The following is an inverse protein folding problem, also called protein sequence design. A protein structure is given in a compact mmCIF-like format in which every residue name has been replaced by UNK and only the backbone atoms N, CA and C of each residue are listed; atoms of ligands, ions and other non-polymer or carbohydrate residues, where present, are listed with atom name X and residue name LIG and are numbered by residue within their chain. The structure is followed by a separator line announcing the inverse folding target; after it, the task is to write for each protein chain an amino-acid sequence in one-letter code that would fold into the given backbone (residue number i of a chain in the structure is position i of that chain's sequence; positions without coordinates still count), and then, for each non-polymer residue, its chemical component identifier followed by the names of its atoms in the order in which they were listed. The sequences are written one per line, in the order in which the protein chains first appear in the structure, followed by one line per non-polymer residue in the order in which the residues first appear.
data_IF_860332326414
#
_entry.id   IF_860332326414
#
_cell.length_a   1.000
_cell.length_b   1.000
_cell.length_c   1.000
_cell.angle_alpha   90.00
_cell.angle_beta   90.00
_cell.angle_gamma   90.00
#
_symmetry.space_group_name_H-M   'P 1'
#
loop_
_entity.id
_entity.type
_entity.pdbx_description
1 polymer ?
#
# COMPACT_ATOMS: atom_id res chain seq x y z
N UNK A 1 1.89 -8.01 -2.22
CA UNK A 1 2.56 -9.10 -3.03
C UNK A 1 2.21 -10.13 -3.60
N UNK A 2 2.08 -10.79 -2.57
CA UNK A 2 1.76 -12.46 -2.53
C UNK A 2 0.11 -12.06 -3.49
N UNK A 3 -0.33 -11.88 -3.11
CA UNK A 3 -1.88 -11.84 -3.46
C UNK A 3 -1.84 -11.51 -5.09
N UNK A 4 -0.65 -10.50 -5.51
CA UNK A 4 -0.40 -10.63 -7.15
C UNK A 4 0.16 -11.60 -7.86
N UNK A 5 0.98 -12.34 -7.10
CA UNK A 5 1.94 -13.36 -8.01
C UNK A 5 1.53 -14.06 -7.69
N UNK A 6 1.06 -14.74 -6.82
CA UNK A 6 0.27 -16.13 -6.73
C UNK A 6 -1.02 -16.46 -6.47
N UNK A 7 -1.67 -15.01 -5.90
CA UNK A 7 -3.21 -15.37 -5.56
C UNK A 7 -4.06 -14.62 -6.48
N UNK A 8 -4.15 -14.07 -7.69
CA UNK A 8 -4.23 -13.38 -8.77
C UNK A 8 -5.25 -14.43 -9.40
N UNK A 9 -6.38 -14.08 -9.32
CA UNK A 9 -7.77 -14.71 -10.32
C UNK A 9 -8.54 -13.58 -11.23
N UNK A 10 -9.81 -13.28 -10.91
CA UNK A 10 -9.86 -11.91 -10.88
C UNK A 10 -9.59 -10.74 -10.37
N UNK A 11 -9.20 -10.90 -8.80
CA UNK A 11 -8.38 -9.86 -8.02
C UNK A 11 -7.31 -10.39 -7.44
N UNK A 12 -6.63 -9.83 -6.84
CA UNK A 12 -5.68 -10.17 -6.31
C UNK A 12 -6.20 -10.80 -4.67
N UNK A 13 -5.88 -11.80 -4.37
CA UNK A 13 -6.74 -12.67 -3.19
C UNK A 13 -5.62 -13.03 -2.10
N UNK A 14 -5.83 -13.69 -1.17
CA UNK A 14 -4.91 -14.19 -0.14
C UNK A 14 -5.56 -15.38 0.58
N UNK A 15 -5.32 -16.16 1.41
CA UNK A 15 -5.85 -16.78 2.32
C UNK A 15 -4.97 -16.86 3.46
N UNK A 16 -5.83 -17.99 4.43
CA UNK A 16 -5.98 -18.33 5.74
C UNK A 16 -3.91 -18.77 6.04
N UNK A 17 -3.86 -19.07 5.16
CA UNK A 17 -2.07 -19.75 5.50
C UNK A 17 -0.70 -18.10 5.54
N UNK A 18 -1.35 -17.57 4.66
CA UNK A 18 -0.33 -16.15 4.59
C UNK A 18 -1.02 -15.26 5.21
N UNK A 19 -2.31 -14.86 5.54
CA UNK A 19 -3.08 -14.41 7.26
C UNK A 19 -1.94 -14.58 7.97
N UNK A 20 -2.20 -16.20 8.44
CA UNK A 20 -1.36 -16.69 10.02
C UNK A 20 0.11 -16.31 9.73
N UNK A 21 0.77 -16.76 8.59
CA UNK A 21 1.95 -16.29 8.78
C UNK A 21 2.66 -14.95 8.28
N UNK A 22 1.73 -13.81 8.23
CA UNK A 22 2.16 -12.61 8.55
C UNK A 22 1.31 -11.50 8.95
N UNK A 23 0.64 -12.17 10.38
CA UNK A 23 -0.21 -11.47 11.20
C UNK A 23 0.22 -10.32 11.99
N UNK A 24 1.77 -10.51 12.47
CA UNK A 24 2.55 -9.81 13.16
C UNK A 24 1.95 -8.37 13.20
N UNK A 25 1.86 -7.41 13.63
CA UNK A 25 1.42 -5.68 13.84
C UNK A 25 0.57 -5.49 12.80
N UNK A 26 -0.34 -6.40 12.42
CA UNK A 26 -1.79 -6.09 11.75
C UNK A 26 -3.21 -6.00 12.65
N UNK A 27 -3.75 -5.17 12.64
CA UNK A 27 -4.83 -4.80 13.32
C UNK A 27 -6.22 -5.51 11.78
N UNK A 28 -6.95 -6.21 12.32
CA UNK A 28 -7.91 -6.27 11.13
C UNK A 28 -9.58 -6.34 11.73
N UNK A 29 -10.71 -6.07 10.95
CA UNK A 29 -11.98 -5.85 10.93
C UNK A 29 -12.65 -6.66 10.70
N UNK A 30 -13.78 -7.30 10.42
CA UNK A 30 -14.60 -8.11 10.21
C UNK A 30 -15.41 -7.62 8.49
N UNK A 31 -14.65 -6.38 7.98
CA UNK A 31 -15.06 -6.28 6.62
C UNK A 31 -16.29 -5.14 6.58
N UNK A 32 -16.46 -4.51 5.64
CA UNK A 32 -18.11 -4.07 4.93
C UNK A 32 -18.95 -5.08 4.49
N UNK A 33 -20.37 -4.93 4.29
CA UNK A 33 -21.14 -5.96 3.68
C UNK A 33 -20.76 -7.09 3.22
N UNK A 34 -20.22 -7.15 2.22
CA UNK A 34 -19.20 -7.85 1.15
C UNK A 34 -18.37 -9.05 2.13
N UNK A 35 -17.94 -8.64 3.41
CA UNK A 35 -17.21 -9.21 4.03
C UNK A 35 -17.52 -10.58 4.70
N UNK A 36 -16.59 -11.79 4.89
CA UNK A 36 -17.31 -12.96 5.17
C UNK A 36 -18.26 -13.18 6.34
N UNK A 37 -18.05 -12.28 7.58
CA UNK A 37 -18.83 -12.54 8.24
C UNK A 37 -20.06 -12.00 8.15
N UNK A 38 -20.11 -10.18 7.79
CA UNK A 38 -21.41 -9.77 6.84
C UNK A 38 -22.30 -10.76 6.46
N UNK A 39 -21.56 -11.18 5.22
CA UNK A 39 -22.31 -12.39 4.19
C UNK A 39 -23.83 -13.72 5.28
N UNK A 40 -22.50 -14.16 5.85
CA UNK A 40 -23.09 -15.05 6.36
C UNK A 40 -24.08 -15.09 7.39
N UNK A 41 -23.99 -13.50 8.09
CA UNK A 41 -25.16 -13.04 9.11
C UNK A 41 -26.02 -12.45 7.95
N UNK A 42 -26.08 -11.78 6.70
CA UNK A 42 -27.32 -11.84 6.34
C UNK A 42 -27.73 -13.19 5.47
N UNK A 43 -27.08 -14.13 5.22
CA UNK A 43 -27.60 -15.76 4.96
C UNK A 43 -28.27 -16.31 5.94
N UNK A 44 -28.25 -15.55 7.11
CA UNK A 44 -28.58 -16.45 8.26
C UNK A 44 -27.85 -18.01 8.69
N UNK A 45 -26.27 -17.87 8.24
CA UNK A 45 -25.61 -18.80 8.74
C UNK A 45 -24.93 -18.29 10.07
N UNK A 46 -26.09 -17.99 10.85
CA UNK A 46 -25.08 -17.01 12.13
C UNK A 46 -24.39 -18.36 13.19
N UNK A 47 -24.31 -19.56 12.92
CA UNK A 47 -23.06 -20.42 13.85
C UNK A 47 -21.96 -20.36 12.88
N UNK A 48 -21.60 -20.78 11.42
CA UNK A 48 -20.38 -20.42 10.73
C UNK A 48 -20.10 -19.07 10.99
N UNK A 49 -20.43 -17.93 11.26
CA UNK A 49 -20.38 -16.52 10.98
C UNK A 49 -19.67 -16.34 13.06
N UNK A 50 -20.17 -17.27 13.56
CA UNK A 50 -19.13 -17.19 15.35
C UNK A 50 -18.11 -18.13 14.75
N UNK A 51 -18.20 -19.50 14.02
CA UNK A 51 -17.20 -19.78 14.21
C UNK A 51 -16.18 -18.85 13.22
N UNK A 52 -16.00 -18.20 12.19
CA UNK A 52 -15.49 -17.39 11.33
C UNK A 52 -14.75 -16.57 12.13
N UNK A 53 -15.72 -15.85 13.35
CA UNK A 53 -14.78 -14.59 13.69
C UNK A 53 -13.98 -15.12 15.37
N UNK A 54 -14.48 -16.27 16.04
CA UNK A 54 -13.68 -17.16 16.55
C UNK A 54 -12.42 -17.25 16.18
N UNK A 55 -12.50 -17.67 15.03
CA UNK A 55 -10.99 -18.14 14.19
C UNK A 55 -10.14 -16.73 14.16
N UNK A 56 -10.88 -15.72 14.05
CA UNK A 56 -10.32 -14.44 13.44
C UNK A 56 -9.86 -14.64 14.56
N UNK A 57 -10.33 -13.78 16.30
CA UNK A 57 -9.80 -13.66 17.22
C UNK A 57 -9.20 -14.79 17.74
N UNK A 58 -9.05 -15.98 17.73
CA UNK A 58 -8.05 -16.90 17.69
C UNK A 58 -6.52 -15.99 17.27
N UNK A 59 -6.83 -16.03 15.82
CA UNK A 59 -5.23 -15.87 15.30
C UNK A 59 -5.19 -13.97 15.30
N UNK A 60 -5.98 -13.37 15.91
CA UNK A 60 -5.12 -11.84 16.01
C UNK A 60 -5.68 -11.55 17.63
N UNK A 61 -6.43 -11.84 18.42
CA UNK A 61 -6.73 -11.35 19.65
C UNK A 61 -7.65 -9.95 20.03
N UNK A 62 -6.84 -9.27 20.46
CA UNK A 62 -6.95 -7.86 20.68
C UNK A 62 -6.73 -6.67 19.48
N UNK A 63 -6.18 -7.69 18.25
CA UNK A 63 -6.15 -7.11 16.83
C UNK A 63 -7.26 -6.98 16.11
N UNK A 64 -8.42 -7.89 16.42
CA UNK A 64 -10.07 -7.91 15.95
C UNK A 64 -10.65 -7.17 16.59
N UNK A 65 -11.38 -6.55 15.12
CA UNK A 65 -12.44 -5.99 15.41
C UNK A 65 -13.33 -6.11 14.76
N UNK A 66 -15.19 -6.26 15.51
CA UNK A 66 -16.27 -5.94 14.59
C UNK A 66 -16.65 -5.02 13.81
N UNK A 67 -16.67 -4.73 12.23
CA UNK A 67 -17.19 -3.48 11.70
C UNK A 67 -18.26 -3.58 12.07
N UNK A 68 -18.64 -1.90 11.97
CA UNK A 68 -20.26 -1.52 11.55
C UNK A 68 -19.96 -0.18 11.32
N UNK A 69 -20.90 -0.70 10.18
CA UNK A 69 -21.36 0.93 8.81
C UNK A 69 -22.75 1.33 9.33
N UNK A 70 -22.76 2.42 8.60
CA UNK A 70 -24.39 2.91 8.80
C UNK A 70 -24.93 4.00 6.92
N UNK A 71 -25.39 2.64 6.41
CA UNK A 71 -26.12 3.43 5.09
C UNK A 71 -27.40 3.08 5.51
N UNK A 72 -28.57 4.33 5.72
CA UNK A 72 -29.52 3.60 6.00
C UNK A 72 -30.27 3.32 4.63
N UNK A 73 -29.93 4.18 3.67
CA UNK A 73 -30.89 3.58 2.06
C UNK A 73 -30.32 2.34 1.21
N UNK A 74 -29.13 1.54 2.47
CA UNK A 74 -29.43 0.16 2.20
C UNK A 74 -29.70 -0.73 3.36
N UNK A 75 -31.43 -1.41 3.32
CA UNK A 75 -31.58 -1.98 4.06
C UNK A 75 -30.56 -3.58 4.91
N UNK A 76 -29.76 -4.16 3.96
CA UNK A 76 -29.07 -5.42 3.98
C UNK A 76 -28.06 -4.79 5.19
N UNK A 77 -27.80 -3.34 5.12
CA UNK A 77 -26.10 -3.16 6.30
C UNK A 77 -27.09 -2.90 7.81
N UNK A 78 -28.41 -2.48 7.54
CA UNK A 78 -28.69 -2.67 8.63
C UNK A 78 -29.40 -3.44 9.69
N UNK A 79 -29.84 -4.55 8.75
CA UNK A 79 -29.60 -5.74 9.20
C UNK A 79 -28.38 -6.35 9.74
N UNK A 80 -27.28 -6.36 8.99
CA UNK A 80 -26.00 -6.69 9.39
C UNK A 80 -25.57 -6.05 10.34
N UNK A 81 -25.60 -5.20 10.65
CA UNK A 81 -25.19 -3.98 11.66
C UNK A 81 -25.92 -5.05 13.06
N UNK A 82 -26.92 -4.66 13.10
CA UNK A 82 -27.71 -5.53 14.46
C UNK A 82 -27.28 -7.15 14.73
N UNK A 83 -26.99 -7.52 13.84
CA UNK A 83 -26.30 -9.23 13.50
C UNK A 83 -24.72 -8.85 14.63
N UNK A 84 -24.33 -8.51 13.76
CA UNK A 84 -22.51 -7.49 14.35
C UNK A 84 -23.13 -7.35 15.59
N UNK A 85 -23.60 -6.86 15.93
CA UNK A 85 -23.88 -6.12 17.44
C UNK A 85 -24.21 -6.91 18.51
N UNK A 86 -24.76 -7.97 17.97
CA UNK A 86 -25.10 -9.43 18.60
C UNK A 86 -23.90 -10.25 19.03
N UNK A 87 -22.83 -10.09 17.88
CA UNK A 87 -22.26 -11.17 18.01
C UNK A 87 -21.34 -10.74 18.26
N UNK A 88 -21.14 -9.01 18.68
CA UNK A 88 -19.71 -8.69 19.33
C UNK A 88 -20.27 -9.25 20.98
N UNK A 89 -21.67 -8.89 20.93
CA UNK A 89 -21.82 -8.80 22.64
C UNK A 89 -21.42 -10.26 23.20
N UNK A 90 -21.86 -11.26 22.38
CA UNK A 90 -21.71 -12.94 22.88
C UNK A 90 -20.03 -13.16 22.69
N UNK A 91 -19.29 -12.74 21.86
CA UNK A 91 -18.00 -13.30 22.04
C UNK A 91 -16.92 -12.26 22.14
N UNK A 92 -17.19 -11.18 23.36
CA UNK A 92 -16.34 -9.98 24.09
C UNK A 92 -15.40 -9.36 22.64
N UNK A 93 -16.03 -9.32 21.63
CA UNK A 93 -15.27 -8.66 20.23
C UNK A 93 -15.46 -7.34 20.24
N UNK A 94 -14.20 -6.12 20.01
CA UNK A 94 -15.18 -4.79 20.08
C UNK A 94 -15.43 -4.65 18.67
N UNK A 95 -16.65 -3.51 18.80
CA UNK A 95 -17.19 -2.91 17.51
C UNK A 95 -16.63 -1.87 16.85
N UNK A 96 -16.05 -2.11 16.18
CA UNK A 96 -15.38 -0.29 15.49
C UNK A 96 -16.22 0.10 14.51
N UNK A 97 -16.64 1.96 14.08
CA UNK A 97 -16.94 2.33 13.29
C UNK A 97 -16.33 3.01 11.95
N UNK A 98 -17.29 2.67 11.25
CA UNK A 98 -16.27 3.02 9.76
C UNK A 98 -17.84 3.93 8.66
N UNK A 99 -17.39 4.30 7.70
CA UNK A 99 -18.10 4.35 6.51
C UNK A 99 -17.95 4.16 5.61
N UNK A 100 -16.99 3.16 5.24
CA UNK A 100 -16.58 2.86 3.64
C UNK A 100 -16.19 4.09 2.49
N UNK A 101 -15.33 4.76 2.72
CA UNK A 101 -15.11 6.51 2.27
C UNK A 101 -14.90 5.65 0.66
N UNK A 102 -15.56 6.00 -0.36
CA UNK A 102 -15.27 6.03 -1.61
C UNK A 102 -14.66 7.83 -2.05
N UNK A 103 -15.34 8.81 -1.59
CA UNK A 103 -15.57 10.60 -1.97
C UNK A 103 -15.12 11.37 -0.82
N UNK A 104 -14.78 12.61 -1.21
CA UNK A 104 -14.44 13.56 -0.11
C UNK A 104 -15.97 14.19 0.35
N UNK A 105 -16.34 14.91 -0.31
CA UNK A 105 -17.42 15.65 -0.18
C UNK A 105 -19.08 14.53 -0.94
N UNK A 106 -19.95 15.21 0.03
CA UNK A 106 -21.22 14.45 -0.35
C UNK A 106 -21.81 14.74 -2.08
N UNK A 107 -21.40 15.87 -2.35
CA UNK A 107 -21.55 16.03 -3.70
C UNK A 107 -20.85 15.30 -4.81
N UNK A 108 -20.13 14.78 -4.51
CA UNK A 108 -19.03 13.56 -5.32
C UNK A 108 -19.39 12.43 -5.53
N UNK A 109 -20.69 12.35 -5.03
CA UNK A 109 -21.33 11.13 -5.04
C UNK A 109 -21.72 10.38 -7.16
N UNK A 110 -22.02 11.68 -7.51
CA UNK A 110 -22.40 11.79 -8.98
C UNK A 110 -21.02 11.09 -10.02
N UNK A 111 -19.53 11.84 -9.57
CA UNK A 111 -18.50 12.10 -10.17
C UNK A 111 -17.90 10.77 -9.71
N UNK A 112 -18.21 9.85 -8.21
CA UNK A 112 -17.56 8.45 -8.11
C UNK A 112 -18.35 7.14 -8.82
N UNK A 113 -20.03 7.69 -8.93
CA UNK A 113 -21.39 6.77 -9.99
C UNK A 113 -20.53 6.81 -11.22
N UNK A 114 -19.90 7.94 -12.03
CA UNK A 114 -19.96 7.81 -13.37
C UNK A 114 -18.41 7.22 -13.18
N UNK A 115 -17.99 7.29 -12.20
CA UNK A 115 -15.67 6.52 -12.29
C UNK A 115 -16.62 5.28 -12.56
N UNK A 116 -17.45 4.43 -11.45
CA UNK A 116 -18.07 2.95 -11.78
C UNK A 116 -18.81 2.69 -13.06
N UNK A 117 -19.09 3.67 -13.36
CA UNK A 117 -19.87 2.99 -15.03
C UNK A 117 -18.55 3.37 -16.02
N UNK A 118 -17.93 4.40 -15.80
CA UNK A 118 -16.09 3.66 -16.92
C UNK A 118 -15.49 2.74 -16.15
N UNK A 119 -15.99 2.10 -15.32
CA UNK A 119 -14.86 1.16 -14.83
C UNK A 119 -15.64 -0.05 -15.16
N UNK A 120 -17.15 -0.25 -14.91
CA UNK A 120 -17.73 -1.43 -15.15
C UNK A 120 -18.24 -1.30 -16.78
N UNK A 121 -17.54 -0.64 -18.24
CA UNK A 121 -17.88 -0.37 -19.18
C UNK A 121 -19.39 -0.24 -19.56
N UNK A 122 -20.04 0.60 -18.64
CA UNK A 122 -21.54 0.38 -18.72
C UNK A 122 -21.45 2.13 -19.33
N UNK A 123 -23.20 2.18 -19.40
CA UNK A 123 -23.29 3.98 -19.63
C UNK A 123 -24.49 3.99 -18.50
N UNK A 124 -24.11 5.52 -17.62
CA UNK A 124 -25.05 6.00 -16.81
C UNK A 124 -26.70 5.45 -16.54
N UNK A 125 -27.06 5.67 -18.29
CA UNK A 125 -28.39 5.24 -18.13
C UNK A 125 -29.12 3.56 -18.23
N UNK A 126 -27.73 3.15 -18.21
CA UNK A 126 -28.35 1.25 -17.84
C UNK A 126 -28.33 1.12 -16.31
N UNK A 127 -29.79 1.04 -15.74
CA UNK A 127 -30.45 0.53 -15.04
C UNK A 127 -30.11 -0.37 -14.05
N UNK A 128 -29.44 -2.01 -14.70
CA UNK A 128 -28.47 -2.76 -14.50
C UNK A 128 -27.44 -2.58 -14.12
N UNK A 129 -26.75 -1.35 -14.04
CA UNK A 129 -25.28 -1.17 -13.49
C UNK A 129 -25.08 -1.30 -12.49
N UNK A 130 -23.96 -1.50 -11.91
CA UNK A 130 -23.55 -0.69 -10.39
C UNK A 130 -23.48 0.33 -9.90
N UNK A 131 -24.14 0.95 -9.12
CA UNK A 131 -24.57 1.83 -8.74
C UNK A 131 -24.50 2.14 -7.40
N UNK A 132 -23.72 3.34 -6.53
CA UNK A 132 -24.09 3.84 -5.39
C UNK A 132 -24.88 4.81 -5.77
N UNK A 133 -25.80 5.71 -6.10
CA UNK A 133 -25.82 6.67 -6.23
C UNK A 133 -27.40 7.01 -5.29
N UNK A 134 -27.58 5.47 -5.45
CA UNK A 134 -29.38 5.50 -4.22
C UNK A 134 -28.80 5.48 -3.14
N UNK A 135 -27.52 5.05 -2.46
CA UNK A 135 -26.83 6.01 -1.30
C UNK A 135 -26.08 6.72 -1.32
N UNK A 136 -26.15 7.88 -1.42
CA UNK A 136 -25.00 8.35 -1.53
C UNK A 136 -24.16 9.19 -0.39
N UNK A 137 -23.57 8.49 0.55
CA UNK A 137 -23.24 8.57 1.90
C UNK A 137 -22.17 7.90 2.16
N UNK A 138 -21.14 7.70 1.03
CA UNK A 138 -19.84 7.06 1.64
C UNK A 138 -18.54 8.15 0.94
N UNK A 139 -18.88 9.31 1.55
CA UNK A 139 -18.23 10.46 1.79
C UNK A 139 -17.59 10.03 2.87
N UNK A 140 -16.93 11.07 3.14
CA UNK A 140 -16.29 11.30 4.28
C UNK A 140 -16.70 12.80 5.50
N UNK A 141 -17.52 11.73 6.19
CA UNK A 141 -18.73 12.15 7.07
C UNK A 141 -17.96 12.78 8.64
N UNK A 142 -18.30 14.18 9.02
CA UNK A 142 -17.98 14.55 9.90
C UNK A 142 -17.92 13.70 11.00
N UNK A 143 -17.76 14.51 12.29
CA UNK A 143 -17.11 13.98 13.48
C UNK A 143 -18.82 13.84 14.33
N UNK A 144 -19.77 14.78 14.04
CA UNK A 144 -21.38 15.19 14.20
C UNK A 144 -22.06 14.31 13.53
N UNK A 145 -21.85 14.06 12.65
CA UNK A 145 -22.19 13.19 11.61
C UNK A 145 -22.57 11.45 11.74
N UNK A 146 -20.83 11.42 12.07
CA UNK A 146 -20.97 9.84 12.77
C UNK A 146 -21.21 9.47 14.18
N UNK A 147 -21.28 10.62 15.38
CA UNK A 147 -21.41 11.01 16.25
C UNK A 147 -23.39 10.31 16.23
N UNK A 148 -23.84 11.29 15.54
CA UNK A 148 -25.32 10.69 15.35
C UNK A 148 -26.00 9.31 14.84
N UNK A 149 -25.06 8.97 13.83
CA UNK A 149 -25.37 7.76 13.12
C UNK A 149 -25.29 6.49 14.58
N UNK A 150 -24.04 6.82 15.53
CA UNK A 150 -23.83 5.97 15.95
C UNK A 150 -23.83 6.32 17.43
N UNK A 151 -24.99 6.62 17.40
CA UNK A 151 -25.39 7.24 18.92
C UNK A 151 -25.84 6.44 20.03
N UNK A 152 -25.98 5.39 19.57
CA UNK A 152 -26.30 3.70 20.47
C UNK A 152 -24.94 2.84 20.68
N UNK A 153 -24.14 3.54 19.75
CA UNK A 153 -22.80 2.45 19.57
C UNK A 153 -21.66 3.49 20.17
N UNK A 154 -21.54 3.97 21.18
CA UNK A 154 -19.96 5.12 21.45
C UNK A 154 -18.92 4.32 21.71
N UNK A 155 -19.60 2.76 21.69
CA UNK A 155 -18.52 2.24 22.04
C UNK A 155 -17.12 2.11 21.00
N UNK A 156 -18.17 1.99 19.86
CA UNK A 156 -17.63 1.62 17.99
C UNK A 156 -16.83 3.20 18.11
N UNK A 157 -17.08 3.84 18.08
CA UNK A 157 -16.45 5.62 17.72
C UNK A 157 -15.64 5.84 18.81
N UNK A 158 -15.54 5.29 19.58
CA UNK A 158 -14.64 5.53 20.61
C UNK A 158 -13.11 4.66 20.04
N UNK A 159 -13.39 2.94 20.30
CA UNK A 159 -12.37 2.16 19.12
C UNK A 159 -11.75 2.84 17.71
N UNK A 160 -12.31 3.55 17.29
CA UNK A 160 -11.80 4.10 15.82
C UNK A 160 -10.48 5.42 16.45
N UNK A 161 -10.49 5.76 17.69
CA UNK A 161 -9.51 6.69 18.29
C UNK A 161 -8.34 5.47 18.85
N UNK A 162 -9.05 4.52 19.78
CA UNK A 162 -8.03 3.59 20.48
C UNK A 162 -7.40 2.75 19.27
N UNK A 163 -7.82 2.42 18.02
CA UNK A 163 -7.08 2.06 16.84
C UNK A 163 -5.74 3.16 16.39
N UNK A 164 -6.69 4.43 15.79
CA UNK A 164 -5.43 5.40 15.59
C UNK A 164 -4.16 5.58 16.44
N UNK A 165 -4.34 5.58 17.85
CA UNK A 165 -3.79 5.53 18.71
C UNK A 165 -2.14 4.73 18.60
N UNK A 166 -2.73 3.59 18.57
CA UNK A 166 -1.96 2.31 18.45
C UNK A 166 -1.02 2.30 17.31
N UNK A 167 -1.86 2.80 15.55
CA UNK A 167 -0.94 2.79 14.56
C UNK A 167 0.34 3.46 14.27
N UNK A 168 1.48 3.14 14.55
CA UNK A 168 2.90 3.56 14.81
C UNK A 168 3.34 2.95 13.60
N UNK A 169 3.46 3.59 12.70
CA UNK A 169 4.11 3.47 11.19
C UNK A 169 5.56 4.25 10.62
N UNK A 170 6.70 4.57 10.94
CA UNK A 170 7.76 4.74 10.42
C UNK A 170 8.29 4.87 9.26
N UNK A 171 7.90 5.14 7.95
CA UNK A 171 8.17 4.98 6.97
C UNK A 171 9.50 5.40 6.79
N UNK A 172 10.90 5.23 6.45
CA UNK A 172 12.03 6.14 5.85
C UNK A 172 12.20 6.56 5.07
N UNK A 173 12.67 7.48 4.84
CA UNK A 173 12.48 8.47 3.21
C UNK A 173 12.97 9.08 3.24
N UNK A 174 14.23 9.64 1.73
CA UNK A 174 15.15 9.89 1.64
C UNK A 174 16.60 9.14 2.07
N UNK A 175 16.37 7.73 2.57
CA UNK A 175 17.47 7.43 2.56
C UNK A 175 17.67 6.60 1.19
N UNK A 176 19.10 6.33 0.82
CA UNK A 176 19.73 6.00 -0.49
C UNK A 176 20.45 4.49 -0.07
N UNK A 177 19.37 3.30 -0.08
CA UNK A 177 19.69 2.00 -0.48
C UNK A 177 19.83 1.86 -2.27
N UNK A 178 21.48 1.18 -1.93
CA UNK A 178 21.99 0.79 -3.08
C UNK A 178 22.28 -0.48 -3.02
N UNK A 179 22.45 -0.67 -4.39
CA UNK A 179 22.80 -2.45 -4.62
C UNK A 179 24.34 -2.46 -4.00
N UNK A 180 24.62 -3.54 -3.42
CA UNK A 180 26.44 -3.89 -3.13
C UNK A 180 26.32 -4.68 -4.81
N UNK A 181 27.79 -3.58 -5.31
CA UNK A 181 28.56 -3.55 -6.13
C UNK A 181 30.23 -4.78 -5.76
N UNK A 182 29.98 -5.35 -6.82
CA UNK A 182 31.00 -6.49 -6.48
C UNK A 182 32.08 -6.08 -6.55
N UNK A 183 33.11 -6.10 -5.57
CA UNK A 183 34.67 -5.31 -5.69
C UNK A 183 35.86 -6.82 -5.86
N UNK A 184 36.75 -6.51 -6.60
CA UNK A 184 37.88 -7.38 -5.98
C UNK A 184 38.32 -7.11 -4.61
N UNK A 185 38.75 -8.43 -4.17
CA UNK A 185 39.31 -8.56 -2.97
C UNK A 185 40.20 -7.24 -2.22
N UNK A 186 39.68 -6.87 -1.26
CA UNK A 186 40.18 -6.04 -0.35
C UNK A 186 40.22 -3.97 -0.28
N UNK A 187 38.81 -3.98 -1.89
CA UNK A 187 38.81 -2.77 -2.48
C UNK A 187 37.78 -1.95 -2.12
N UNK A 188 37.72 -0.88 -1.74
CA UNK A 188 36.44 -0.03 -1.57
C UNK A 188 35.84 0.29 -2.65
N UNK A 189 34.93 0.60 -3.26
CA UNK A 189 34.19 1.55 -3.97
C UNK A 189 34.54 2.56 -4.65
N UNK A 190 35.23 3.45 -3.78
CA UNK A 190 36.14 4.52 -3.81
C UNK A 190 37.43 4.44 -4.62
N UNK A 191 38.26 3.42 -3.96
CA UNK A 191 39.15 2.94 -4.55
C UNK A 191 39.41 2.12 -6.31
N UNK A 192 38.15 1.45 -5.84
CA UNK A 192 38.26 1.23 -7.20
C UNK A 192 37.75 1.81 -8.33
N UNK A 193 36.41 2.86 -8.14
CA UNK A 193 36.17 3.79 -9.25
C UNK A 193 37.44 4.59 -9.44
N UNK A 194 38.12 5.28 -8.91
CA UNK A 194 39.40 5.88 -9.02
C UNK A 194 40.13 5.22 -10.04
N UNK A 195 40.52 4.23 -9.62
CA UNK A 195 41.27 2.62 -10.46
C UNK A 195 40.66 2.85 -11.77
N UNK A 196 39.53 2.89 -11.85
CA UNK A 196 38.62 2.52 -13.20
C UNK A 196 38.38 3.63 -14.09
N UNK A 197 38.27 5.29 -13.49
CA UNK A 197 38.48 6.32 -13.75
C UNK A 197 40.10 6.88 -14.54
N UNK A 198 40.64 6.63 -13.93
CA UNK A 198 42.43 7.12 -13.91
C UNK A 198 42.85 5.86 -15.47
N UNK A 199 42.14 4.44 -15.59
CA UNK A 199 42.66 3.55 -16.24
C UNK A 199 41.64 3.84 -17.63
N UNK A 200 40.54 4.35 -17.64
CA UNK A 200 40.02 4.65 -18.91
C UNK A 200 39.95 6.03 -19.24
N UNK A 201 40.82 6.83 -18.68
CA UNK A 201 40.42 8.66 -18.51
C UNK A 201 40.98 8.76 -19.86
N UNK A 202 42.64 8.27 -20.41
CA UNK A 202 43.37 8.39 -21.29
C UNK A 202 42.74 7.66 -22.57
N UNK A 203 42.05 7.06 -22.68
CA UNK A 203 41.02 6.87 -23.87
C UNK A 203 39.78 7.54 -24.65
N UNK A 204 39.74 8.60 -23.42
CA UNK A 204 38.88 9.73 -23.84
C UNK A 204 39.26 10.98 -24.51
N UNK A 205 40.44 11.26 -24.20
CA UNK A 205 41.39 12.60 -24.24
C UNK A 205 42.73 12.39 -25.26
N UNK A 206 42.45 12.82 -26.78
CA UNK A 206 43.94 12.66 -27.18
C UNK A 206 45.03 13.49 -26.71
N UNK A 207 45.42 13.95 -25.85
CA UNK A 207 46.12 15.13 -25.27
C UNK A 207 45.39 15.01 -23.48
N UNK A 208 46.34 15.39 -22.97
CA UNK A 208 46.18 15.57 -21.38
C UNK A 208 47.05 16.11 -20.53
N UNK A 209 46.23 17.76 -20.39
CA UNK A 209 46.61 18.65 -19.72
C UNK A 209 46.23 18.66 -18.67
N UNK A 210 47.12 19.64 -17.62
CA UNK A 210 47.01 20.10 -16.65
C UNK A 210 45.57 20.14 -15.25
N UNK A 211 44.70 21.03 -16.59
CA UNK A 211 43.63 21.80 -16.32
C UNK A 211 42.72 20.26 -16.35
N UNK A 212 42.64 19.35 -17.16
CA UNK A 212 41.29 18.29 -16.99
C UNK A 212 41.85 16.90 -16.31
N UNK A 213 43.45 17.07 -16.21
CA UNK A 213 43.68 16.17 -14.54
C UNK A 213 43.26 16.77 -13.83
N UNK A 214 43.23 18.19 -13.02
CA UNK A 214 42.68 18.73 -11.71
C UNK A 214 41.08 18.58 -12.18
N UNK A 215 40.44 18.29 -13.16
CA UNK A 215 38.69 18.47 -13.14
C UNK A 215 38.55 16.96 -12.53
N UNK A 216 38.91 15.79 -13.12
CA UNK A 216 39.36 14.50 -12.79
C UNK A 216 39.37 14.53 -11.36
N UNK A 217 40.49 14.85 -11.01
CA UNK A 217 40.61 14.30 -9.14
C UNK A 217 39.78 15.39 -8.66
N UNK A 218 38.97 16.45 -8.89
CA UNK A 218 38.04 16.93 -8.36
C UNK A 218 36.96 16.30 -8.19
N UNK A 219 36.01 16.06 -9.36
CA UNK A 219 35.04 15.46 -9.67
C UNK A 219 35.16 13.82 -8.47
N UNK A 220 36.08 12.92 -8.47
CA UNK A 220 36.40 12.03 -8.11
C UNK A 220 36.36 12.02 -6.71
N UNK A 221 37.52 13.10 -5.99
CA UNK A 221 37.00 14.01 -4.60
C UNK A 221 35.51 13.89 -4.45
N UNK A 222 34.91 14.57 -4.69
CA UNK A 222 33.37 14.65 -4.24
C UNK A 222 32.43 13.43 -4.47
N UNK A 223 32.47 12.98 -5.33
CA UNK A 223 31.65 11.63 -5.54
C UNK A 223 32.30 10.97 -4.30
N UNK A 224 33.24 10.43 -3.98
CA UNK A 224 34.01 9.35 -2.98
C UNK A 224 33.49 10.60 -1.83
N UNK A 225 33.50 11.45 -1.33
CA UNK A 225 33.19 11.85 -0.09
C UNK A 225 31.76 12.25 -0.05
N UNK A 226 31.07 12.46 -0.88
CA UNK A 226 29.59 12.32 -0.72
C UNK A 226 28.87 10.99 -0.86
N UNK A 227 30.02 9.58 -0.80
CA UNK A 227 29.20 8.72 -0.79
C UNK A 227 28.81 7.78 -2.25
N UNK A 228 28.69 8.46 -2.95
CA UNK A 228 28.27 8.40 -4.51
C UNK A 228 29.42 7.05 -5.73
N UNK A 229 30.45 6.77 -5.04
CA UNK A 229 31.13 6.01 -6.01
C UNK A 229 30.39 4.71 -5.77
N UNK A 230 29.79 3.78 -5.26
CA UNK A 230 29.32 2.50 -5.87
C UNK A 230 27.91 2.84 -6.97
N UNK A 231 27.26 4.06 -6.41
CA UNK A 231 26.14 4.63 -7.90
C UNK A 231 27.22 4.50 -9.01
N UNK A 232 28.01 5.51 -9.49
CA UNK A 232 29.11 5.16 -10.67
C UNK A 232 29.17 3.87 -10.88
N UNK A 233 30.20 3.15 -10.30
CA UNK A 233 30.02 1.87 -10.66
C UNK A 233 29.16 1.04 -10.90
N UNK A 234 28.12 1.07 -10.44
CA UNK A 234 26.61 0.50 -11.21
C UNK A 234 26.46 1.11 -12.70
N UNK A 235 26.48 2.38 -12.79
CA UNK A 235 25.99 2.70 -13.39
C UNK A 235 27.01 2.03 -14.71
N UNK A 236 27.94 2.38 -14.98
CA UNK A 236 29.39 2.62 -15.59
C UNK A 236 28.77 0.77 -16.06
N UNK A 237 28.92 0.18 -15.03
CA UNK A 237 28.96 -1.54 -15.31
C UNK A 237 27.39 -2.27 -16.59
N UNK A 238 26.61 -1.95 -16.12
CA UNK A 238 25.43 -2.04 -17.26
C UNK A 238 26.00 -1.20 -18.43
N UNK A 239 25.76 -0.15 -18.74
CA UNK A 239 26.01 0.51 -19.36
C UNK A 239 27.64 -0.28 -20.29
N UNK A 240 28.46 -0.77 -19.83
CA UNK A 240 29.30 -1.13 -20.59
C UNK A 240 29.21 -2.22 -20.94
N UNK A 241 28.43 -3.02 -20.16
CA UNK A 241 27.60 -4.65 -20.62
C UNK A 241 26.68 -4.00 -21.67
N UNK A 242 25.80 -3.60 -21.67
CA UNK A 242 24.95 -2.93 -22.77
C UNK A 242 25.73 -3.02 -24.31
N UNK A 243 26.84 -2.15 -24.10
CA UNK A 243 27.89 -2.23 -25.24
C UNK A 243 28.49 -2.73 -25.66
N UNK A 244 28.91 -3.92 -24.93
CA UNK A 244 29.55 -4.98 -25.16
C UNK A 244 28.65 -5.95 -25.92
N UNK A 245 27.62 -6.07 -25.72
CA UNK A 245 26.29 -7.11 -26.15
C UNK A 245 25.68 -6.55 -27.56
N UNK A 246 25.85 -5.07 -28.03
CA UNK A 246 25.99 -4.40 -29.23
C UNK A 246 24.63 -3.90 -28.75
N UNK A 247 23.83 -3.64 -27.80
CA UNK A 247 22.77 -3.04 -27.57
C UNK A 247 23.51 -1.42 -27.19
N UNK A 248 22.40 -0.73 -28.86
CA UNK A 248 22.99 1.13 -28.43
C UNK A 248 22.30 1.67 -26.95
N UNK A 249 23.43 2.30 -26.63
CA UNK A 249 22.98 3.15 -25.80
C UNK A 249 23.76 4.71 -25.50
N UNK A 250 22.07 5.57 -25.30
CA UNK A 250 22.32 6.87 -26.01
C UNK A 250 23.77 7.81 -25.03
N UNK A 251 23.84 9.18 -25.79
CA UNK A 251 24.81 9.89 -25.44
C UNK A 251 25.08 10.71 -24.01
N UNK A 252 23.71 10.27 -23.41
CA UNK A 252 23.76 10.48 -21.71
C UNK A 252 22.05 11.53 -22.09
N UNK A 253 21.81 11.69 -20.78
CA UNK A 253 20.62 12.92 -20.71
C UNK A 253 20.34 13.50 -19.46
N UNK A 254 19.86 14.39 -18.86
CA UNK A 254 20.08 15.19 -17.68
C UNK A 254 20.94 15.77 -17.51
N UNK A 255 21.72 15.87 -15.69
CA UNK A 255 22.66 16.49 -15.56
C UNK A 255 23.56 15.71 -15.31
N UNK A 256 23.47 14.36 -15.48
CA UNK A 256 24.62 13.27 -16.11
C UNK A 256 25.92 13.47 -16.86
#
# INVERSE_FOLDING_TARGET
TIAHLEGYHYRPRIDWEILEKYKEGIIVTSGCQQGQIPQLLLTNQAKEAKSIASKFLKLFGNDFYLEVQHHPKIPEVEQIRKKIVKLSRELGIPLVATNDVHYVDPEDAEAQDALLAIQTRKTISDENRLSMIDSPDFYLRSQEEMSKAFKSLPDALENTKKIADRCKLEISIGNWILPKFPLPDGKTPELYLKKLARKNFPKRYNYLNKKIKKRLEFELNVICSKGFAPYFLIVSDFVNWAKKKGIRVGPGRGSA
#
